data_IF_733447190541
#
_entry.id   IF_733447190541
#
_cell.length_a   1.000
_cell.length_b   1.000
_cell.length_c   1.000
_cell.angle_alpha   90.00
_cell.angle_beta   90.00
_cell.angle_gamma   90.00
#
_symmetry.space_group_name_H-M   'P 1'
#
loop_
_entity.id
_entity.type
_entity.pdbx_description
1 polymer ?
#
# COMPACT_ATOMS: atom_id res chain seq x y z
N UNK A 1 -19.23 -4.85 21.49
CA UNK A 1 -18.99 -5.11 19.90
C UNK A 1 -18.67 -4.01 19.46
N UNK A 2 -17.82 -4.07 18.73
CA UNK A 2 -16.55 -3.29 17.92
C UNK A 2 -17.43 -2.34 17.09
N UNK A 3 -17.91 -1.79 16.54
CA UNK A 3 -18.90 -0.75 15.39
C UNK A 3 -17.25 -1.25 14.50
N UNK A 4 -18.26 -1.92 13.08
CA UNK A 4 -17.47 -2.51 11.66
C UNK A 4 -16.95 -1.28 11.09
N UNK A 5 -15.59 -1.10 11.29
CA UNK A 5 -14.81 -0.05 10.66
C UNK A 5 -15.54 0.35 9.32
N UNK A 6 -14.99 1.36 8.60
CA UNK A 6 -15.68 2.33 7.64
C UNK A 6 -14.46 1.40 6.37
N UNK A 7 -15.08 1.44 5.08
CA UNK A 7 -14.58 0.67 4.22
C UNK A 7 -13.15 1.41 4.29
N UNK A 8 -13.19 3.18 3.84
CA UNK A 8 -12.04 3.84 4.03
C UNK A 8 -10.94 3.19 5.25
N UNK A 9 -11.64 3.13 6.66
CA UNK A 9 -10.68 2.71 7.84
C UNK A 9 -9.95 1.36 7.76
N UNK A 10 -10.98 0.14 6.87
CA UNK A 10 -10.47 -1.50 6.45
C UNK A 10 -9.37 -0.72 5.33
N UNK A 11 -9.21 -0.02 4.36
CA UNK A 11 -8.61 0.15 3.33
C UNK A 11 -7.31 0.88 3.61
N UNK A 12 -7.72 1.83 4.35
CA UNK A 12 -6.17 2.27 4.57
C UNK A 12 -5.52 1.74 5.30
N UNK A 13 -5.93 0.46 6.80
CA UNK A 13 -5.50 -0.09 7.21
C UNK A 13 -4.24 -1.51 6.57
N UNK A 14 -5.44 -2.09 5.67
CA UNK A 14 -4.77 -3.06 4.61
C UNK A 14 -3.59 -2.33 3.96
N UNK A 15 -3.79 -1.47 3.17
CA UNK A 15 -2.91 -0.99 2.43
C UNK A 15 -1.66 -0.67 3.11
N UNK A 16 -1.38 -0.06 4.45
CA UNK A 16 -0.84 0.31 5.65
C UNK A 16 0.06 -1.34 5.77
N UNK A 17 -0.46 -2.02 5.93
CA UNK A 17 0.09 -3.14 6.31
C UNK A 17 0.44 -4.05 5.12
N UNK A 18 0.63 -3.89 3.93
CA UNK A 18 1.28 -4.35 2.69
C UNK A 18 2.61 -3.58 2.71
N UNK A 19 2.53 -2.47 3.04
CA UNK A 19 4.26 -1.47 2.81
C UNK A 19 4.63 -1.30 4.16
N UNK A 20 4.26 -1.79 5.81
CA UNK A 20 5.05 -2.31 6.95
C UNK A 20 5.42 -3.50 7.06
N UNK A 21 4.79 -4.15 6.55
CA UNK A 21 5.61 -5.70 6.57
C UNK A 21 5.10 -6.76 5.39
N UNK A 22 5.85 -6.76 4.33
CA UNK A 22 5.70 -6.99 2.95
C UNK A 22 6.53 -8.77 3.52
N UNK A 23 5.20 -9.69 3.56
CA UNK A 23 5.48 -10.74 3.15
C UNK A 23 5.10 -11.49 3.85
N UNK A 24 5.09 -11.13 5.62
CA UNK A 24 5.12 -12.41 6.85
C UNK A 24 4.12 -12.25 6.75
N UNK A 25 2.78 -10.97 7.36
CA UNK A 25 1.40 -10.60 7.94
C UNK A 25 0.38 -11.15 6.64
N UNK A 26 0.46 -11.30 5.01
CA UNK A 26 0.00 -11.15 4.16
C UNK A 26 -0.54 -12.68 3.85
N UNK A 27 -0.17 -13.68 4.53
CA UNK A 27 -0.33 -15.00 4.36
C UNK A 27 -1.72 -15.24 5.50
N UNK A 28 -1.99 -14.50 6.43
CA UNK A 28 -2.36 -14.95 7.52
C UNK A 28 -4.13 -14.09 7.35
N UNK A 29 -4.06 -13.10 6.22
CA UNK A 29 -5.31 -12.41 6.10
C UNK A 29 -5.24 -12.45 4.08
N UNK A 30 -6.42 -13.22 3.70
CA UNK A 30 -6.69 -12.80 2.19
C UNK A 30 -7.06 -11.79 2.27
N UNK A 31 -6.12 -10.62 1.93
CA UNK A 31 -6.56 -9.47 1.44
C UNK A 31 -7.39 -9.03 -0.01
N UNK A 32 -7.11 -9.93 -0.93
CA UNK A 32 -7.09 -10.30 -1.98
C UNK A 32 -8.45 -11.45 -1.84
N UNK A 33 -9.18 -11.33 -2.92
CA UNK A 33 -10.27 -12.60 -3.62
C UNK A 33 -9.37 -13.54 -4.51
N UNK A 34 -9.26 -14.85 -4.47
CA UNK A 34 -8.34 -15.37 -5.30
C UNK A 34 -8.62 -15.09 -6.61
N UNK A 35 -9.36 -14.81 -7.09
CA UNK A 35 -9.23 -13.84 -8.85
C UNK A 35 -8.94 -12.73 -9.08
N UNK A 36 -8.49 -12.04 -7.81
CA UNK A 36 -8.27 -10.82 -7.48
C UNK A 36 -7.52 -9.94 -9.07
N UNK A 37 -7.92 -9.03 -9.40
CA UNK A 37 -7.07 -8.71 -10.80
C UNK A 37 -6.36 -7.45 -10.54
N UNK A 38 -5.16 -7.31 -10.68
CA UNK A 38 -3.93 -6.23 -10.26
C UNK A 38 -3.28 -5.44 -11.59
N UNK A 39 -3.41 -4.27 -11.78
CA UNK A 39 -2.48 -3.76 -12.46
C UNK A 39 -1.52 -3.28 -11.62
N UNK A 40 -0.43 -3.20 -11.70
CA UNK A 40 0.55 -2.59 -11.54
C UNK A 40 1.81 -1.77 -12.65
N UNK A 41 1.53 -0.45 -12.51
CA UNK A 41 2.12 0.48 -13.14
C UNK A 41 1.45 -0.09 -15.12
N UNK A 42 0.36 -0.28 -15.12
CA UNK A 42 -0.53 -0.58 -16.27
C UNK A 42 0.00 -1.71 -16.79
N UNK A 43 0.43 -2.21 -16.32
CA UNK A 43 0.61 -3.83 -16.39
C UNK A 43 0.00 -5.45 -16.02
N UNK A 44 -0.98 -5.84 -16.07
CA UNK A 44 -1.63 -6.66 -15.24
C UNK A 44 -0.19 -7.68 -14.91
N UNK A 45 -0.88 -8.22 -13.63
CA UNK A 45 0.32 -9.00 -12.58
C UNK A 45 -0.73 -9.83 -12.12
N UNK A 46 -0.55 -11.34 -11.18
CA UNK A 46 -0.83 -11.37 -10.27
C UNK A 46 -0.50 -11.16 -8.76
N UNK A 47 -1.89 -11.37 -8.08
CA UNK A 47 -1.15 -10.87 -6.57
C UNK A 47 -0.06 -11.12 -6.07
N UNK A 48 0.41 -12.69 -6.32
CA UNK A 48 1.83 -12.77 -5.69
C UNK A 48 2.88 -12.24 -6.13
N UNK A 49 3.02 -11.68 -7.58
CA UNK A 49 3.71 -10.82 -8.01
C UNK A 49 3.63 -9.29 -7.58
N UNK A 50 2.66 -9.08 -7.39
CA UNK A 50 2.54 -7.76 -6.94
C UNK A 50 3.29 -7.70 -5.57
N UNK A 51 2.82 -8.54 -4.53
CA UNK A 51 3.51 -8.96 -3.17
C UNK A 51 4.64 -8.91 -3.33
N UNK A 52 5.28 -10.01 -4.39
CA UNK A 52 7.00 -10.19 -4.57
C UNK A 52 7.73 -8.81 -5.13
N UNK A 53 6.74 -7.92 -5.67
CA UNK A 53 7.72 -6.64 -6.13
C UNK A 53 7.70 -5.74 -4.97
N UNK A 54 6.62 -5.52 -3.91
CA UNK A 54 7.15 -5.06 -2.71
C UNK A 54 7.69 -5.19 -1.94
N UNK A 55 8.03 -6.70 -1.61
CA UNK A 55 9.14 -7.32 -0.99
C UNK A 55 10.51 -7.47 -1.32
N UNK A 56 10.72 -7.19 -2.88
CA UNK A 56 12.06 -6.85 -3.10
C UNK A 56 12.33 -5.04 -3.34
N UNK A 57 11.56 -4.46 -3.50
CA UNK A 57 11.38 -3.30 -3.79
C UNK A 57 12.10 -2.64 -1.89
N UNK A 58 11.26 -3.19 -1.02
CA UNK A 58 11.42 -3.11 0.06
C UNK A 58 11.65 -3.66 1.51
N UNK A 59 12.82 -4.82 0.83
CA UNK A 59 12.92 -6.12 1.68
C UNK A 59 13.02 -6.00 2.88
N UNK A 60 13.09 -7.18 3.61
CA UNK A 60 13.48 -7.11 5.25
C UNK A 60 14.44 -6.84 5.50
N UNK A 61 15.02 -5.89 6.43
CA UNK A 61 16.59 -5.36 6.87
C UNK A 61 16.83 -3.52 6.76
N UNK A 62 16.43 -3.18 5.94
CA UNK A 62 17.00 -2.06 5.20
C UNK A 62 15.80 -0.85 5.14
N UNK A 63 15.13 -1.07 5.81
CA UNK A 63 14.19 0.10 6.36
C UNK A 63 13.83 0.09 7.83
N UNK A 64 14.08 1.18 8.32
CA UNK A 64 13.97 1.19 9.86
C UNK A 64 11.96 2.01 9.96
N UNK A 65 11.89 2.89 9.20
CA UNK A 65 10.64 3.53 8.96
C UNK A 65 9.94 3.60 8.17
N UNK A 66 7.95 3.35 8.15
CA UNK A 66 7.16 3.62 6.77
C UNK A 66 6.04 4.97 7.59
N UNK A 67 6.06 5.86 7.03
CA UNK A 67 4.91 7.17 7.12
C UNK A 67 4.43 6.78 5.42
N UNK A 68 2.92 7.00 6.00
CA UNK A 68 2.29 7.13 4.87
C UNK A 68 0.87 7.88 4.81
N UNK A 69 0.70 9.03 3.84
CA UNK A 69 -0.10 10.00 4.00
C UNK A 69 -1.34 9.76 2.87
N UNK A 70 -2.39 9.59 3.21
CA UNK A 70 -3.14 9.94 2.19
C UNK A 70 -4.03 11.23 1.79
N UNK A 71 -3.99 11.30 0.37
CA UNK A 71 -4.56 12.53 -0.43
C UNK A 71 -5.39 12.39 -1.18
N UNK A 72 -6.54 13.26 -1.40
CA UNK A 72 -7.83 13.46 -2.05
C UNK A 72 -8.01 11.79 -2.54
N UNK A 73 -8.39 11.28 -0.95
CA UNK A 73 -9.35 10.14 -0.82
C UNK A 73 -10.68 10.41 -1.52
N UNK A 74 -10.96 9.31 -2.24
CA UNK A 74 -12.24 9.28 -3.01
C UNK A 74 -13.06 7.94 -2.74
N UNK A 75 -13.95 7.75 -2.16
CA UNK A 75 -14.52 6.32 -2.12
C UNK A 75 -16.04 6.62 -2.12
N UNK A 76 -16.55 5.16 -2.04
CA UNK A 76 -18.12 4.83 -2.09
C UNK A 76 -18.33 3.77 -1.26
N UNK A 77 -18.70 3.56 -0.27
CA UNK A 77 -19.57 2.91 0.33
C UNK A 77 -20.62 2.01 0.04
N UNK A 78 -21.50 2.15 -1.21
CA UNK A 78 -22.37 1.61 -1.82
C UNK A 78 -21.59 0.52 -2.94
N UNK A 79 -20.81 1.51 -3.71
CA UNK A 79 -20.45 0.68 -4.87
C UNK A 79 -18.97 -0.01 -3.91
N UNK A 80 -18.32 -0.27 -3.26
CA UNK A 80 -17.50 -0.67 -2.23
C UNK A 80 -16.15 -0.41 -3.16
N UNK A 81 -15.75 0.96 -3.34
CA UNK A 81 -14.73 0.88 -3.78
C UNK A 81 -14.07 2.40 -3.12
N UNK A 82 -12.21 2.27 -3.26
CA UNK A 82 -11.51 3.43 -2.57
C UNK A 82 -10.56 4.06 -3.56
N UNK A 83 -10.43 5.20 -4.35
CA UNK A 83 -9.38 5.58 -4.45
C UNK A 83 -8.67 6.97 -4.14
N UNK A 84 -7.40 7.44 -4.48
CA UNK A 84 -6.95 8.23 -4.24
C UNK A 84 -5.19 8.58 -4.28
N UNK A 85 -4.59 9.13 -4.04
CA UNK A 85 -3.33 9.31 -3.81
C UNK A 85 -2.52 8.87 -2.76
N UNK A 86 -1.50 8.06 -2.57
CA UNK A 86 -0.61 7.78 -1.21
C UNK A 86 0.75 7.97 -1.72
N UNK A 87 1.46 8.74 -0.54
CA UNK A 87 2.45 9.50 -0.35
C UNK A 87 3.05 7.94 0.87
N UNK A 88 4.35 7.41 0.12
CA UNK A 88 4.97 6.59 1.37
C UNK A 88 6.27 6.95 1.42
N UNK A 89 6.90 7.47 3.06
CA UNK A 89 8.18 7.59 3.18
C UNK A 89 8.79 6.58 3.81
N UNK A 90 9.45 6.19 3.40
CA UNK A 90 10.31 4.80 3.91
C UNK A 90 11.76 5.56 4.06
N UNK A 91 12.26 5.66 5.77
CA UNK A 91 13.55 5.44 6.49
C UNK A 91 14.03 5.03 6.42
N UNK A 92 15.46 4.50 5.52
CA UNK A 92 16.57 3.66 5.65
C UNK A 92 17.01 3.49 6.88
N UNK A 93 17.90 2.19 7.62
CA UNK A 93 18.40 2.07 8.06
C UNK A 93 20.10 3.04 8.12
N UNK A 94 20.58 3.05 6.52
CA UNK A 94 21.79 4.01 6.37
C UNK A 94 21.54 5.49 6.35
N UNK A 95 22.19 5.94 7.00
CA UNK A 95 22.14 7.32 7.37
C UNK A 95 22.95 8.43 5.84
N UNK A 96 22.51 8.99 5.29
CA UNK A 96 23.76 9.99 4.47
C UNK A 96 23.63 11.27 5.59
N UNK A 97 24.81 12.01 5.69
CA UNK A 97 25.03 13.04 6.53
C UNK A 97 24.40 12.96 7.86
N UNK A 98 23.82 13.66 7.80
CA UNK A 98 22.90 14.38 9.33
C UNK A 98 21.26 13.58 9.67
N UNK A 99 21.17 12.96 8.83
CA UNK A 99 19.78 11.67 8.71
C UNK A 99 19.73 10.96 8.08
N UNK A 100 18.72 9.43 8.74
CA UNK A 100 18.47 8.56 7.97
C UNK A 100 18.27 9.05 5.99
N UNK A 101 18.72 7.85 5.30
CA UNK A 101 18.23 8.04 3.47
C UNK A 101 16.74 7.91 3.98
N UNK A 102 16.36 8.35 2.65
CA UNK A 102 14.82 8.27 2.82
C UNK A 102 14.16 8.31 1.30
N UNK A 103 13.27 7.31 1.05
CA UNK A 103 12.74 7.24 -0.34
C UNK A 103 11.45 7.42 -0.29
N UNK A 104 10.82 8.30 -1.05
CA UNK A 104 9.08 9.04 -1.14
C UNK A 104 9.05 7.97 -2.33
N UNK A 105 7.58 7.51 -2.40
CA UNK A 105 7.01 6.72 -3.41
C UNK A 105 5.63 7.46 -3.34
N UNK A 106 5.47 7.96 -4.39
CA UNK A 106 4.03 8.54 -5.07
C UNK A 106 3.09 7.87 -5.36
N UNK A 107 1.99 7.42 -5.02
CA UNK A 107 1.23 6.31 -5.42
C UNK A 107 -0.23 7.09 -5.81
N UNK A 108 -0.62 6.56 -7.15
CA UNK A 108 -2.00 6.49 -7.77
C UNK A 108 -2.56 5.10 -7.08
N UNK A 109 -3.48 5.11 -6.22
CA UNK A 109 -4.34 3.85 -6.13
C UNK A 109 -5.84 3.93 -6.38
N UNK A 110 -6.67 2.82 -6.85
CA UNK A 110 -7.46 2.61 -6.95
C UNK A 110 -8.17 1.12 -6.22
N UNK A 111 -8.89 1.33 -5.64
CA UNK A 111 -9.21 -0.55 -5.30
C UNK A 111 -10.83 -0.94 -5.03
N UNK A 112 -11.02 -1.78 -5.44
CA UNK A 112 -12.33 -2.34 -5.32
C UNK A 112 -12.57 -3.40 -4.33
N UNK A 113 -13.66 -2.85 -3.55
CA UNK A 113 -13.79 -3.88 -2.42
C UNK A 113 -15.14 -4.95 -2.35
N UNK A 114 -14.72 -6.37 -1.83
CA UNK A 114 -15.95 -6.73 -2.31
C UNK A 114 -16.24 -7.20 -0.66
N UNK A 115 -17.27 -7.03 -0.24
CA UNK A 115 -17.77 -7.39 1.19
C UNK A 115 -18.83 -8.14 1.35
N UNK A 116 -18.55 -9.89 1.84
CA UNK A 116 -19.07 -10.69 2.14
C UNK A 116 -19.32 -10.97 3.71
N UNK A 117 -20.69 -10.60 4.20
CA UNK A 117 -21.12 -10.40 5.16
C UNK A 117 -20.37 -9.34 5.71
N UNK A 118 -19.24 -10.15 7.34
CA UNK A 118 -18.19 -8.72 8.00
C UNK A 118 -16.78 -8.98 7.17
N UNK A 119 -16.64 -9.98 6.19
CA UNK A 119 -15.62 -9.72 5.61
C UNK A 119 -15.47 -8.75 4.06
N UNK A 120 -14.41 -8.43 4.40
CA UNK A 120 -13.76 -6.82 3.36
C UNK A 120 -13.00 -8.00 2.68
N UNK A 121 -12.51 -7.78 1.29
CA UNK A 121 -11.89 -8.18 0.31
C UNK A 121 -11.49 -7.74 -0.75
N UNK A 122 -10.59 -7.38 -1.56
CA UNK A 122 -9.77 -6.40 -3.05
C UNK A 122 -9.89 -7.36 -3.67
N UNK A 123 -11.38 -7.17 -4.85
CA UNK A 123 -11.28 -7.70 -5.91
C UNK A 123 -10.55 -7.29 -7.02
N UNK A 124 -10.77 -5.38 -7.08
CA UNK A 124 -9.26 -5.53 -7.59
C UNK A 124 -8.88 -4.41 -7.46
N UNK A 125 -7.43 -4.15 -7.95
CA UNK A 125 -6.57 -2.67 -7.52
C UNK A 125 -5.75 -2.51 -8.71
N UNK A 126 -5.93 -1.16 -9.11
CA UNK A 126 -4.82 -0.41 -10.05
C UNK A 126 -4.31 0.57 -8.61
N UNK A 127 -2.73 0.19 -9.46
CA UNK A 127 -1.55 0.48 -8.59
C UNK A 127 -0.59 1.15 -9.48
N UNK A 128 -0.47 2.39 -9.80
CA UNK A 128 0.60 3.23 -10.38
C UNK A 128 1.53 3.64 -9.40
N UNK A 129 3.15 3.39 -9.44
CA UNK A 129 3.97 3.99 -8.24
C UNK A 129 4.98 4.29 -9.10
N UNK A 130 5.42 5.65 -8.58
CA UNK A 130 6.53 6.26 -8.75
C UNK A 130 8.01 6.58 -7.77
N UNK A 131 9.27 6.08 -7.33
CA UNK A 131 10.04 6.01 -6.70
C UNK A 131 10.99 7.33 -6.85
N UNK A 132 11.38 8.42 -5.60
CA UNK A 132 12.03 9.55 -5.78
C UNK A 132 13.14 9.30 -4.82
N UNK A 133 14.05 9.58 -5.14
CA UNK A 133 15.18 9.89 -3.69
C UNK A 133 14.44 11.47 -3.17
N UNK A 134 14.64 11.34 -1.42
CA UNK A 134 15.05 12.42 -0.94
C UNK A 134 15.69 13.48 -1.41
N UNK A 135 15.34 14.99 -1.43
CA UNK A 135 16.18 15.98 -2.23
C UNK A 135 17.23 16.08 -1.03
N UNK A 136 18.52 16.15 -1.54
CA UNK A 136 19.55 16.54 -0.14
C UNK A 136 19.70 18.40 -0.58
N UNK A 137 19.36 18.91 0.45
CA UNK A 137 19.45 20.48 0.70
C UNK A 137 21.15 20.40 0.75
N UNK A 138 21.87 20.78 0.23
CA UNK A 138 23.06 21.43 0.45
C UNK A 138 23.22 22.73 0.73
N UNK A 139 23.44 23.36 2.03
CA UNK A 139 23.66 24.50 2.46
C UNK A 139 25.19 24.39 2.39
#
# INVERSE_FOLDING_TARGET
>A
MSSPSSLTEWAKSQFSNLFKEPGNQLEEVSVFTADAQVLLNHSQVSVEQFKKSLAEKFGAGVVQDVQIDWKELIHDEEAGFVAGFVDVTRSMKFRIRAGPAQIHTYISLSMKVAQEGDQRTVSQMFYTSVDKAAEVHLH
#
